data_IF_383876410186
#
_entry.id   IF_383876410186
#
_cell.length_a   1.000
_cell.length_b   1.000
_cell.length_c   1.000
_cell.angle_alpha   90.00
_cell.angle_beta   90.00
_cell.angle_gamma   90.00
#
_symmetry.space_group_name_H-M   'P 1'
#
loop_
_entity.id
_entity.type
_entity.pdbx_description
1 polymer ?
#
# COMPACT_ATOMS: atom_id res chain seq x y z
N UNK A 1 -30.13 -14.65 18.20
CA UNK A 1 -29.31 -16.18 18.85
C UNK A 1 -28.12 -16.27 18.31
N UNK A 2 -28.24 -15.81 16.63
CA UNK A 2 -26.75 -16.27 16.31
C UNK A 2 -25.40 -15.96 16.70
N UNK A 3 -25.16 -14.92 17.30
CA UNK A 3 -23.87 -14.54 18.15
C UNK A 3 -23.88 -15.44 19.23
N UNK A 4 -24.71 -16.23 20.36
CA UNK A 4 -24.53 -16.95 20.92
C UNK A 4 -24.26 -18.43 20.30
N UNK A 5 -24.30 -18.76 19.50
CA UNK A 5 -24.71 -20.30 18.75
C UNK A 5 -23.17 -19.69 18.23
N UNK A 6 -22.35 -18.51 17.82
CA UNK A 6 -21.38 -18.61 17.30
C UNK A 6 -19.84 -18.99 17.97
N UNK A 7 -20.17 -17.91 19.29
CA UNK A 7 -19.41 -18.43 20.82
C UNK A 7 -19.59 -19.93 21.08
N UNK A 8 -20.60 -20.52 20.88
CA UNK A 8 -20.38 -21.67 21.13
C UNK A 8 -19.75 -22.75 20.28
N UNK A 9 -19.71 -22.64 18.57
CA UNK A 9 -19.24 -23.23 18.00
C UNK A 9 -17.68 -22.70 17.59
N UNK A 10 -17.53 -21.51 17.96
CA UNK A 10 -15.77 -21.80 17.79
C UNK A 10 -15.05 -21.59 19.15
N UNK A 11 -15.96 -21.66 20.72
CA UNK A 11 -15.08 -21.70 21.98
C UNK A 11 -14.23 -20.84 22.09
N UNK A 12 -14.99 -19.59 21.69
CA UNK A 12 -14.88 -18.27 22.41
C UNK A 12 -15.62 -17.70 23.71
N UNK A 13 -14.59 -17.32 24.74
CA UNK A 13 -15.71 -16.44 25.86
C UNK A 13 -15.65 -15.08 25.74
N UNK A 14 -17.26 -15.04 25.86
CA UNK A 14 -17.67 -13.59 25.64
C UNK A 14 -17.16 -12.85 26.38
N UNK A 15 -16.33 -13.32 27.75
CA UNK A 15 -15.33 -12.35 28.72
C UNK A 15 -14.11 -11.34 27.77
N UNK A 16 -13.34 -12.43 26.90
CA UNK A 16 -12.45 -11.87 26.04
C UNK A 16 -12.77 -10.30 25.31
N UNK A 17 -14.07 -10.05 25.02
CA UNK A 17 -14.51 -8.86 24.45
C UNK A 17 -13.93 -7.93 25.23
N UNK A 18 -13.82 -7.83 26.40
CA UNK A 18 -13.70 -6.91 27.12
C UNK A 18 -12.30 -7.14 27.69
N UNK A 19 -11.12 -5.51 27.25
CA UNK A 19 -10.00 -6.01 27.97
C UNK A 19 -9.54 -5.53 29.09
N UNK A 20 -8.97 -6.06 29.84
CA UNK A 20 -8.45 -5.90 31.20
C UNK A 20 -6.56 -5.34 30.92
N UNK A 21 -5.92 -5.97 29.58
CA UNK A 21 -4.92 -5.87 28.89
C UNK A 21 -5.00 -5.32 27.58
N UNK A 22 -3.93 -3.97 27.49
CA UNK A 22 -4.12 -3.42 26.64
C UNK A 22 -2.87 -3.84 25.69
N UNK A 23 -2.69 -4.67 24.31
CA UNK A 23 -1.66 -5.07 23.57
C UNK A 23 -1.12 -3.71 23.41
N UNK A 24 -0.03 -3.50 22.94
CA UNK A 24 0.93 -2.37 22.84
C UNK A 24 1.79 -2.64 21.37
N UNK A 25 1.26 -2.30 19.80
CA UNK A 25 2.47 -2.37 18.91
C UNK A 25 3.83 -2.46 19.24
N UNK A 26 4.49 -2.90 18.84
CA UNK A 26 6.04 -2.74 18.52
C UNK A 26 6.27 -1.85 17.89
N UNK A 27 7.37 -0.89 18.38
CA UNK A 27 8.03 0.06 18.67
C UNK A 27 8.16 0.33 16.98
N UNK A 28 8.59 -0.51 15.86
CA UNK A 28 9.13 -0.35 14.25
C UNK A 28 7.74 -0.26 13.64
N UNK A 29 6.43 -0.59 14.06
CA UNK A 29 5.33 -0.48 13.80
C UNK A 29 4.20 1.23 14.05
N UNK A 30 5.10 2.18 14.97
CA UNK A 30 4.90 3.54 15.32
C UNK A 30 5.82 4.18 15.15
N UNK A 31 7.03 4.31 14.02
CA UNK A 31 7.98 4.94 14.49
C UNK A 31 8.35 6.50 15.12
N UNK A 32 9.37 6.90 15.05
CA UNK A 32 9.23 8.34 15.78
C UNK A 32 10.23 8.65 15.13
N UNK A 33 10.14 9.50 14.28
CA UNK A 33 11.17 10.07 13.17
C UNK A 33 12.02 11.00 13.14
N UNK A 34 13.14 11.80 13.44
CA UNK A 34 13.80 12.63 13.57
C UNK A 34 13.84 13.42 12.59
N UNK A 35 12.92 14.67 12.12
CA UNK A 35 13.41 15.12 10.93
C UNK A 35 14.28 16.29 10.99
N UNK A 36 14.67 16.51 9.79
CA UNK A 36 16.16 17.83 9.43
C UNK A 36 15.56 19.30 10.37
N UNK A 37 16.40 19.55 11.06
CA UNK A 37 15.81 20.57 11.88
C UNK A 37 15.63 20.38 13.23
N UNK A 38 15.65 18.83 13.39
CA UNK A 38 15.24 18.75 15.01
C UNK A 38 14.23 18.66 15.84
N UNK A 39 12.85 18.74 14.09
CA UNK A 39 11.83 18.36 15.05
C UNK A 39 11.51 16.83 14.65
N UNK A 40 10.73 16.13 16.04
CA UNK A 40 10.40 14.47 16.13
C UNK A 40 8.67 14.31 15.46
N UNK A 41 9.19 13.83 14.92
CA UNK A 41 7.21 13.41 13.91
C UNK A 41 6.99 11.87 14.43
N UNK A 42 6.19 11.72 15.34
CA UNK A 42 5.82 10.30 16.07
C UNK A 42 4.31 10.08 15.03
N UNK A 43 4.37 8.51 15.24
CA UNK A 43 3.17 7.66 14.78
C UNK A 43 1.92 8.35 15.57
N UNK A 44 0.85 8.82 14.42
CA UNK A 44 -0.98 9.17 15.39
C UNK A 44 -1.11 7.82 16.53
N UNK A 45 -0.33 6.81 16.06
CA UNK A 45 -0.98 6.09 17.21
C UNK A 45 -0.23 6.23 18.61
N UNK A 46 0.77 6.40 18.48
CA UNK A 46 1.38 7.34 19.58
C UNK A 46 0.75 8.05 20.56
N UNK A 47 0.32 8.77 19.70
CA UNK A 47 -0.38 10.39 20.30
C UNK A 47 -1.62 9.23 21.24
N UNK A 48 -1.93 8.41 20.53
CA UNK A 48 -3.65 7.23 20.99
C UNK A 48 -3.30 6.58 22.38
N UNK A 49 -2.02 6.42 22.36
CA UNK A 49 -1.74 5.36 23.30
C UNK A 49 -1.44 5.92 24.48
N UNK A 50 -0.65 7.13 24.01
CA UNK A 50 -0.27 8.33 25.27
C UNK A 50 -1.12 8.46 25.67
N UNK A 51 -2.12 9.26 25.31
CA UNK A 51 -3.99 9.46 26.11
C UNK A 51 -4.17 8.37 27.13
N UNK A 52 -3.92 7.01 26.31
CA UNK A 52 -4.64 5.67 27.15
C UNK A 52 -3.89 5.71 28.53
N UNK A 53 -2.37 5.87 28.18
CA UNK A 53 -1.77 5.73 29.34
C UNK A 53 -1.88 7.07 30.58
N UNK A 54 -2.13 8.29 30.18
CA UNK A 54 -2.56 9.12 30.44
C UNK A 54 -3.69 9.13 31.32
N UNK A 55 -4.74 8.72 30.80
CA UNK A 55 -6.10 8.31 31.73
C UNK A 55 -6.14 7.50 32.51
N UNK A 56 -5.40 6.04 32.34
CA UNK A 56 -5.15 5.02 33.39
C UNK A 56 -4.72 5.23 34.69
N UNK A 57 -3.52 6.25 34.45
CA UNK A 57 -2.04 6.50 35.16
C UNK A 57 -3.13 7.42 35.93
N UNK A 58 -4.06 8.32 35.73
CA UNK A 58 -4.82 9.72 36.51
C UNK A 58 -6.35 8.83 37.20
N UNK A 59 -6.33 7.45 36.49
CA UNK A 59 -6.87 6.83 37.32
C UNK A 59 -6.46 6.25 38.89
N UNK A 60 -5.54 5.80 38.58
CA UNK A 60 -5.21 4.93 39.31
C UNK A 60 -4.53 5.76 40.41
N UNK A 61 -4.04 6.79 40.33
CA UNK A 61 -3.49 7.59 41.38
C UNK A 61 -4.77 8.22 42.07
N UNK A 62 -5.94 8.35 41.33
CA UNK A 62 -6.98 8.81 42.01
C UNK A 62 -7.36 7.68 43.32
N UNK A 63 -7.99 6.41 42.70
CA UNK A 63 -7.95 5.65 43.24
C UNK A 63 -7.08 5.37 44.89
N UNK A 64 -5.71 5.73 44.32
CA UNK A 64 -4.99 5.42 45.70
C UNK A 64 -5.01 6.24 46.82
N UNK A 65 -4.67 7.92 46.26
CA UNK A 65 -4.95 8.83 46.68
C UNK A 65 -6.83 8.91 48.12
N UNK A 66 -7.90 8.19 47.89
CA UNK A 66 -8.75 8.91 47.73
C UNK A 66 -9.52 7.40 48.88
N UNK A 67 -8.94 7.48 50.31
CA UNK A 67 -9.70 6.74 50.82
C UNK A 67 -11.08 6.40 51.18
N UNK A 68 -11.36 7.20 50.21
CA UNK A 68 -13.32 7.91 50.47
C UNK A 68 -13.59 8.54 49.18
N UNK A 69 -13.34 7.91 47.89
CA UNK A 69 -14.07 8.61 46.92
C UNK A 69 -15.57 8.61 46.50
N UNK A 70 -15.92 9.47 45.66
CA UNK A 70 -17.44 9.78 45.63
C UNK A 70 -17.32 8.52 44.52
N UNK A 71 -18.26 7.63 44.33
CA UNK A 71 -18.00 6.86 42.95
C UNK A 71 -18.77 7.52 42.05
N UNK A 72 -19.21 8.36 41.94
CA UNK A 72 -19.41 8.90 41.04
C UNK A 72 -18.35 10.04 40.14
N UNK A 73 -17.46 9.95 40.64
CA UNK A 73 -15.88 10.55 40.57
C UNK A 73 -15.51 9.40 39.40
N UNK A 74 -15.12 8.29 40.16
CA UNK A 74 -14.27 7.18 39.95
C UNK A 74 -15.24 6.42 38.56
N UNK A 75 -16.56 6.51 38.27
CA UNK A 75 -17.67 6.71 37.59
C UNK A 75 -17.12 7.32 36.29
N UNK A 76 -16.65 8.40 36.24
CA UNK A 76 -16.68 9.52 35.52
C UNK A 76 -15.09 9.00 34.62
N UNK A 77 -14.29 8.94 35.51
CA UNK A 77 -12.95 8.37 35.24
C UNK A 77 -12.61 6.99 34.24
N UNK A 78 -13.25 6.14 34.96
CA UNK A 78 -13.43 5.40 34.02
C UNK A 78 -14.29 5.00 32.71
N UNK A 79 -15.32 5.99 32.19
CA UNK A 79 -15.63 6.56 31.42
C UNK A 79 -14.59 6.82 30.28
N UNK A 80 -13.48 8.07 31.04
CA UNK A 80 -12.57 8.63 30.27
C UNK A 80 -11.72 7.49 29.86
N UNK A 81 -11.22 6.72 30.35
CA UNK A 81 -10.35 5.97 30.16
C UNK A 81 -11.06 4.58 28.53
N UNK A 82 -12.14 4.27 29.16
CA UNK A 82 -13.06 3.78 27.98
C UNK A 82 -12.82 4.90 26.79
N UNK A 83 -13.22 6.07 26.60
CA UNK A 83 -13.53 6.62 25.58
C UNK A 83 -11.76 6.98 25.02
N UNK A 84 -10.47 6.90 25.96
CA UNK A 84 -9.48 6.60 25.30
C UNK A 84 -8.98 6.04 24.51
N UNK A 85 -9.80 4.46 24.90
CA UNK A 85 -9.29 3.26 24.30
C UNK A 85 -10.29 3.18 23.13
N UNK A 86 -11.79 3.42 23.38
CA UNK A 86 -12.44 3.66 22.48
C UNK A 86 -11.75 4.37 20.96
N UNK A 87 -11.25 5.67 21.20
CA UNK A 87 -10.04 6.86 20.55
C UNK A 87 -9.16 5.99 19.80
N UNK A 88 -8.53 5.21 20.82
CA UNK A 88 -7.28 4.26 19.94
C UNK A 88 -7.75 3.48 18.69
N UNK A 89 -8.79 2.44 19.10
CA UNK A 89 -9.63 1.07 18.28
C UNK A 89 -10.16 2.03 17.01
N UNK A 90 -10.72 3.05 17.45
CA UNK A 90 -11.64 3.34 16.35
C UNK A 90 -12.07 5.07 16.81
N UNK A 91 -11.00 6.36 16.22
CA UNK A 91 -11.62 7.49 16.62
C UNK A 91 -12.69 8.31 15.67
N UNK A 92 -13.47 7.62 14.86
CA UNK A 92 -14.75 7.77 14.28
C UNK A 92 -15.48 7.48 14.78
N UNK A 93 -15.93 6.66 15.78
CA UNK A 93 -16.92 5.98 17.04
C UNK A 93 -17.70 6.83 17.72
N UNK A 94 -17.01 8.19 17.72
CA UNK A 94 -17.29 9.05 18.44
C UNK A 94 -17.64 10.47 17.61
N UNK A 95 -18.61 11.22 17.79
CA UNK A 95 -19.40 12.05 17.09
C UNK A 95 -18.01 13.11 16.71
N UNK A 96 -17.19 13.39 17.26
CA UNK A 96 -16.23 14.28 17.37
C UNK A 96 -14.73 13.22 17.53
N UNK A 97 -13.76 13.11 16.82
CA UNK A 97 -12.96 12.27 16.42
C UNK A 97 -11.84 13.35 16.94
N UNK A 98 -10.46 12.96 17.83
CA UNK A 98 -9.46 13.51 18.19
C UNK A 98 -8.80 13.92 16.92
N UNK A 99 -8.20 15.08 17.35
CA UNK A 99 -7.56 16.03 16.47
C UNK A 99 -6.06 16.67 17.13
N UNK A 100 -5.01 16.68 16.37
CA UNK A 100 -3.98 17.35 16.30
C UNK A 100 -4.27 19.02 16.19
N UNK A 101 -2.87 19.57 16.48
CA UNK A 101 -2.83 21.14 16.91
C UNK A 101 -3.32 21.82 15.38
N UNK A 102 -3.13 20.95 14.35
CA UNK A 102 -3.07 21.30 12.78
C UNK A 102 -4.55 21.15 12.32
N UNK A 103 -5.59 20.40 13.13
CA UNK A 103 -6.87 20.43 13.09
C UNK A 103 -6.92 19.07 11.99
N UNK A 104 -5.97 17.95 12.11
CA UNK A 104 -6.02 17.01 11.21
C UNK A 104 -6.77 15.53 12.11
N UNK A 105 -7.13 14.71 11.96
CA UNK A 105 -7.84 13.97 12.87
C UNK A 105 -6.73 12.69 12.63
N UNK A 106 -6.53 12.30 14.29
CA UNK A 106 -5.45 11.02 14.33
C UNK A 106 -6.34 9.35 13.57
N UNK A 107 -5.16 8.90 13.17
CA UNK A 107 -5.54 7.94 12.17
C UNK A 107 -5.50 6.79 13.91
N UNK A 108 -6.44 6.34 13.85
CA UNK A 108 -7.14 5.08 14.65
C UNK A 108 -6.39 3.51 14.14
N UNK A 109 -6.51 2.50 15.32
CA UNK A 109 -6.13 0.92 14.50
C UNK A 109 -7.05 0.87 13.30
N UNK A 110 -8.35 1.44 13.24
CA UNK A 110 -9.40 0.60 12.02
C UNK A 110 -8.83 1.59 11.14
N UNK A 111 -8.21 2.62 11.22
CA UNK A 111 -8.02 3.52 9.79
C UNK A 111 -6.46 3.00 9.37
N UNK A 112 -5.71 2.39 10.11
CA UNK A 112 -3.84 1.85 10.14
C UNK A 112 -4.64 0.90 8.81
N UNK A 113 -5.77 0.15 9.15
CA UNK A 113 -6.01 -1.58 8.50
C UNK A 113 -6.69 -1.15 7.64
N UNK A 114 -8.33 -0.73 7.77
CA UNK A 114 -8.85 -0.44 6.78
C UNK A 114 -8.70 0.64 5.41
N UNK A 115 -7.76 1.12 5.83
CA UNK A 115 -8.72 2.20 4.95
C UNK A 115 -7.58 2.60 3.54
N UNK A 116 -8.51 3.14 2.43
CA UNK A 116 -7.87 2.93 1.17
C UNK A 116 -5.99 3.57 1.14
N UNK A 117 -5.50 4.09 2.02
CA UNK A 117 -3.75 3.75 2.27
C UNK A 117 -3.71 3.39 3.76
N UNK A 118 -4.41 2.24 4.12
CA UNK A 118 -4.24 1.34 5.23
C UNK A 118 -3.70 0.38 4.62
N UNK A 119 -2.90 -0.60 5.45
CA UNK A 119 -2.36 -1.76 5.32
C UNK A 119 -2.68 -2.76 4.21
N UNK A 120 -4.18 -3.07 4.66
CA UNK A 120 -4.74 -4.12 3.34
C UNK A 120 -4.30 -3.60 2.04
N UNK A 121 -4.69 -2.69 1.37
CA UNK A 121 -4.91 -1.90 -0.16
C UNK A 121 -3.15 -1.39 -0.19
N UNK A 122 -2.48 -0.76 0.73
CA UNK A 122 -1.27 -0.11 0.14
C UNK A 122 -0.08 -0.98 0.07
N UNK A 123 -0.33 -1.95 1.63
CA UNK A 123 1.05 -3.25 1.76
C UNK A 123 0.64 -4.40 1.18
N UNK A 124 -0.64 -4.76 1.38
CA UNK A 124 -1.03 -6.07 1.22
C UNK A 124 -1.28 -6.25 -0.54
N UNK A 125 -2.35 -5.52 -1.09
CA UNK A 125 -2.61 -5.72 -1.95
C UNK A 125 -2.08 -5.18 -3.18
N UNK A 126 -1.09 -4.60 -3.03
CA UNK A 126 -0.27 -3.84 -4.14
C UNK A 126 0.86 -3.66 -2.90
N UNK A 127 2.14 -3.65 -3.48
CA UNK A 127 3.91 -3.19 -2.91
C UNK A 127 3.90 -2.11 -4.04
N UNK A 128 5.32 -1.37 -3.54
CA UNK A 128 6.53 -0.85 -4.40
C UNK A 128 7.35 -2.65 -4.88
N UNK A 129 7.64 -2.69 -6.16
CA UNK A 129 8.27 -3.61 -6.88
C UNK A 129 10.20 -3.15 -6.98
N UNK A 130 10.73 -3.87 -6.32
CA UNK A 130 12.40 -3.74 -7.08
C UNK A 130 12.57 -4.14 -8.37
N UNK A 131 13.43 -3.62 -9.09
CA UNK A 131 13.48 -3.88 -10.64
C UNK A 131 12.59 -3.59 -11.64
N UNK A 132 11.99 -2.34 -11.15
CA UNK A 132 10.72 -1.54 -11.89
C UNK A 132 11.75 -0.44 -12.34
N UNK A 133 11.01 0.57 -13.36
CA UNK A 133 11.61 1.70 -14.03
C UNK A 133 10.33 2.22 -14.58
N UNK A 134 10.05 4.01 -15.09
CA UNK A 134 9.06 4.09 -15.25
C UNK A 134 9.88 4.95 -16.42
N UNK A 135 9.13 5.12 -17.91
CA UNK A 135 9.34 6.48 -18.51
C UNK A 135 8.29 6.58 -19.98
N UNK A 136 8.67 7.71 -20.60
CA UNK A 136 8.01 8.14 -21.27
C UNK A 136 7.34 7.43 -22.70
N UNK A 137 7.04 6.86 -23.36
CA UNK A 137 6.24 5.90 -24.47
C UNK A 137 6.75 7.17 -25.80
N UNK A 138 7.26 6.42 -27.25
CA UNK A 138 7.56 6.61 -28.38
C UNK A 138 7.29 5.91 -29.63
N UNK A 139 6.59 6.26 -30.44
CA UNK A 139 6.71 4.92 -31.72
C UNK A 139 8.33 4.68 -32.03
N UNK A 140 8.55 3.43 -32.49
CA UNK A 140 9.62 3.42 -33.07
C UNK A 140 9.73 3.57 -34.29
N UNK A 141 10.53 4.61 -34.53
CA UNK A 141 10.99 4.92 -35.92
C UNK A 141 13.13 4.98 -35.39
N UNK A 142 13.44 3.81 -36.57
CA UNK A 142 14.59 3.11 -36.97
C UNK A 142 15.14 5.00 -36.83
N UNK A 143 16.24 5.28 -35.94
CA UNK A 143 17.56 6.38 -35.92
C UNK A 143 18.30 5.61 -34.62
N UNK A 144 19.73 5.77 -35.09
CA UNK A 144 20.83 5.22 -34.47
C UNK A 144 21.53 6.98 -34.22
N UNK A 145 22.21 6.67 -33.21
CA UNK A 145 24.07 7.19 -32.89
C UNK A 145 23.96 7.97 -31.67
N UNK A 146 24.92 8.24 -30.50
CA UNK A 146 26.12 7.39 -30.68
C UNK A 146 26.19 6.85 -29.07
N UNK A 147 27.44 6.41 -28.62
CA UNK A 147 28.46 6.21 -27.11
C UNK A 147 27.81 5.84 -26.15
N UNK A 148 28.24 4.76 -25.53
CA UNK A 148 28.77 4.54 -24.02
C UNK A 148 29.66 3.00 -24.26
N UNK A 149 30.41 2.96 -23.08
CA UNK A 149 31.37 2.12 -22.81
C UNK A 149 31.40 0.31 -23.76
N UNK A 150 31.56 0.05 -24.89
CA UNK A 150 31.34 -1.12 -25.72
C UNK A 150 31.28 -2.20 -24.90
N UNK A 151 31.83 -2.29 -23.61
CA UNK A 151 31.84 -3.50 -22.58
C UNK A 151 30.82 -4.08 -21.81
N UNK A 152 30.10 -3.08 -21.27
CA UNK A 152 28.86 -2.98 -20.67
C UNK A 152 27.36 -3.76 -21.57
N UNK A 153 27.74 -2.49 -22.53
CA UNK A 153 26.14 -2.67 -23.66
C UNK A 153 26.64 -4.44 -24.45
N UNK A 154 27.36 -5.01 -24.42
CA UNK A 154 27.64 -5.88 -24.99
C UNK A 154 27.44 -7.29 -23.91
N UNK A 155 27.79 -6.94 -22.96
CA UNK A 155 27.04 -7.79 -22.09
C UNK A 155 25.54 -7.70 -21.49
N UNK A 156 25.35 -6.13 -21.67
CA UNK A 156 23.86 -6.22 -21.25
C UNK A 156 22.88 -6.49 -22.62
N UNK A 157 23.57 -6.25 -23.87
CA UNK A 157 22.72 -6.98 -24.75
C UNK A 157 22.26 -8.67 -24.29
N UNK A 158 23.58 -9.30 -24.40
CA UNK A 158 23.67 -10.46 -24.22
C UNK A 158 22.75 -10.79 -23.34
N UNK A 159 22.96 -10.22 -21.88
CA UNK A 159 21.26 -10.60 -20.85
C UNK A 159 20.16 -10.70 -21.52
N UNK A 160 20.06 -9.72 -22.34
CA UNK A 160 18.70 -8.97 -22.15
C UNK A 160 18.34 -10.00 -23.11
N UNK A 161 18.93 -10.67 -24.47
CA UNK A 161 18.39 -11.37 -25.28
C UNK A 161 17.86 -12.66 -24.60
N UNK A 162 17.76 -12.91 -23.13
CA UNK A 162 17.60 -14.38 -22.42
C UNK A 162 16.61 -13.74 -21.61
N UNK A 163 15.96 -12.74 -21.72
CA UNK A 163 14.72 -12.04 -20.16
C UNK A 163 14.10 -11.63 -20.69
N UNK A 164 12.77 -11.80 -20.85
CA UNK A 164 11.30 -10.73 -21.30
C UNK A 164 11.40 -9.48 -20.11
N UNK A 165 10.87 -8.61 -20.46
CA UNK A 165 10.44 -7.44 -19.27
C UNK A 165 8.50 -7.04 -19.36
N UNK A 166 8.10 -6.74 -18.44
CA UNK A 166 6.90 -6.88 -18.59
C UNK A 166 6.76 -4.89 -18.74
N UNK A 167 5.96 -4.30 -19.36
CA UNK A 167 5.05 -3.22 -19.61
C UNK A 167 4.17 -3.20 -19.22
N UNK A 168 3.98 -1.98 -18.08
CA UNK A 168 2.77 -1.72 -17.67
C UNK A 168 1.99 -0.45 -17.73
N UNK A 169 0.63 -0.27 -18.19
CA UNK A 169 0.60 1.27 -18.28
C UNK A 169 -1.30 1.77 -17.47
N UNK A 170 -0.66 2.18 -16.75
CA UNK A 170 -1.72 2.39 -15.53
C UNK A 170 -2.87 3.88 -16.40
N UNK A 171 -3.87 3.72 -15.93
CA UNK A 171 -4.70 2.65 -15.01
C UNK A 171 -5.03 1.30 -16.03
N UNK A 172 -4.61 -0.11 -15.24
CA UNK A 172 -4.79 -1.23 -15.51
C UNK A 172 -5.59 -1.47 -15.59
N UNK A 173 -7.01 -1.32 -16.91
CA UNK A 173 -8.29 -1.83 -16.64
C UNK A 173 -8.28 -3.65 -17.29
N UNK A 174 -7.48 -4.54 -17.39
CA UNK A 174 -7.77 -5.49 -17.84
C UNK A 174 -6.24 -6.05 -18.14
N UNK A 175 -6.16 -7.56 -18.28
CA UNK A 175 -5.01 -8.18 -18.28
C UNK A 175 -3.77 -7.79 -19.44
N UNK A 176 -4.62 -7.17 -20.74
CA UNK A 176 -3.72 -6.83 -21.55
C UNK A 176 -2.97 -5.65 -21.19
N UNK A 177 -3.46 -4.97 -19.87
CA UNK A 177 -2.96 -3.47 -19.64
C UNK A 177 -1.17 -3.90 -19.27
N UNK A 178 -0.83 -4.93 -18.94
CA UNK A 178 0.88 -5.82 -18.58
C UNK A 178 0.97 -6.71 -19.73
N UNK A 179 1.66 -6.72 -20.54
CA UNK A 179 2.15 -8.09 -21.30
C UNK A 179 3.95 -7.82 -21.23
N UNK A 180 4.31 -8.79 -21.32
CA UNK A 180 5.42 -9.39 -21.65
C UNK A 180 6.35 -9.10 -22.99
N UNK A 181 7.84 -8.37 -23.25
CA UNK A 181 8.45 -8.27 -24.11
C UNK A 181 9.94 -8.40 -24.43
N UNK A 182 10.72 -9.13 -25.90
CA UNK A 182 11.53 -8.96 -25.87
C UNK A 182 12.28 -7.77 -25.84
N UNK A 183 13.02 -7.15 -24.79
CA UNK A 183 13.17 -6.19 -25.16
C UNK A 183 14.65 -5.61 -26.19
N UNK A 184 14.34 -4.60 -26.94
CA UNK A 184 15.52 -4.54 -27.76
C UNK A 184 16.28 -3.05 -27.24
N UNK A 185 17.24 -3.18 -26.91
CA UNK A 185 18.50 -1.82 -26.56
C UNK A 185 17.99 -0.78 -27.35
N UNK A 186 17.78 0.22 -26.99
CA UNK A 186 17.71 1.37 -28.09
C UNK A 186 18.24 2.76 -26.88
N UNK A 187 19.15 3.97 -28.14
CA UNK A 187 19.75 4.60 -27.60
C UNK A 187 18.34 5.93 -27.31
N UNK A 188 18.55 6.72 -26.44
CA UNK A 188 17.06 7.86 -25.48
C UNK A 188 16.91 7.49 -24.31
N UNK A 189 15.89 8.08 -23.89
CA UNK A 189 15.57 7.58 -22.65
C UNK A 189 13.66 7.20 -22.39
N UNK A 190 13.02 7.31 -24.22
CA UNK A 190 12.12 6.62 -23.91
C UNK A 190 12.24 5.60 -24.46
N UNK A 191 10.30 4.47 -23.73
CA UNK A 191 10.68 3.49 -24.37
C UNK A 191 9.56 3.46 -25.28
N UNK A 192 10.31 2.54 -26.22
CA UNK A 192 9.91 2.34 -27.94
C UNK A 192 8.69 1.37 -28.00
N UNK A 193 7.36 1.91 -27.94
CA UNK A 193 6.62 0.50 -28.00
C UNK A 193 5.73 0.59 -29.51
N UNK A 194 5.44 -0.85 -29.67
CA UNK A 194 5.48 -1.74 -30.60
C UNK A 194 3.62 -1.21 -31.35
N UNK A 195 3.15 -0.49 -32.69
CA UNK A 195 1.97 0.30 -32.49
C UNK A 195 0.91 -1.04 -32.65
N UNK A 196 0.64 -2.12 -32.73
CA UNK A 196 0.05 -2.98 -32.53
C UNK A 196 -0.24 -3.59 -31.26
N UNK A 197 0.29 -2.75 -30.33
CA UNK A 197 -0.10 -3.34 -28.91
C UNK A 197 -0.32 -2.06 -28.18
N UNK A 198 -0.33 -0.96 -29.07
CA UNK A 198 -0.75 0.74 -28.29
C UNK A 198 -2.35 0.42 -28.02
N UNK A 199 -3.17 -0.04 -28.73
CA UNK A 199 -4.71 -0.80 -28.28
C UNK A 199 -4.82 -1.10 -27.44
N UNK A 200 -4.07 -2.51 -27.06
CA UNK A 200 -4.26 -3.00 -25.95
C UNK A 200 -3.55 -2.81 -24.35
N UNK A 201 -2.77 -2.09 -24.85
CA UNK A 201 -2.61 -0.51 -23.36
C UNK A 201 -3.37 1.01 -23.19
N UNK A 202 -4.16 0.91 -24.38
CA UNK A 202 -5.36 1.76 -24.53
C UNK A 202 -4.38 3.40 -24.79
N UNK A 203 -2.87 3.30 -25.15
CA UNK A 203 -1.90 4.10 -25.25
C UNK A 203 -1.69 5.07 -25.99
N UNK A 204 -1.39 5.94 -25.80
CA UNK A 204 -1.73 7.71 -27.18
C UNK A 204 0.21 7.73 -26.89
N UNK A 205 0.54 8.85 -27.65
CA UNK A 205 1.88 9.09 -27.68
C UNK A 205 2.16 10.43 -27.15
N UNK A 206 1.14 11.17 -26.60
CA UNK A 206 1.17 12.65 -26.07
C UNK A 206 1.63 13.07 -24.65
N UNK A 207 2.45 11.85 -24.33
CA UNK A 207 2.96 11.99 -23.02
C UNK A 207 2.94 11.10 -21.80
N UNK A 208 2.19 9.82 -22.40
CA UNK A 208 2.28 9.05 -22.01
C UNK A 208 3.30 8.05 -21.10
N UNK A 209 3.13 7.43 -20.02
CA UNK A 209 4.37 6.64 -19.65
C UNK A 209 4.16 4.96 -18.90
N UNK A 210 4.53 4.22 -19.22
CA UNK A 210 4.68 3.16 -18.59
C UNK A 210 5.94 2.42 -17.75
N UNK A 211 5.13 1.74 -17.06
CA UNK A 211 6.67 0.90 -16.23
C UNK A 211 6.83 -0.28 -16.62
N UNK A 212 8.11 -0.22 -16.48
CA UNK A 212 8.56 -1.60 -16.81
C UNK A 212 9.00 -2.72 -15.78
N UNK A 213 9.22 -3.68 -15.47
CA UNK A 213 9.48 -4.67 -14.22
C UNK A 213 10.47 -6.19 -14.95
N UNK A 214 11.48 -6.61 -14.56
CA UNK A 214 11.98 -7.19 -14.69
C UNK A 214 11.66 -8.77 -13.95
N UNK A 215 10.70 -9.73 -14.99
CA UNK A 215 10.67 -10.70 -13.95
C UNK A 215 12.02 -11.83 -14.12
N UNK A 216 12.50 -12.14 -12.30
CA UNK A 216 13.49 -12.82 -11.88
C UNK A 216 13.02 -14.27 -12.26
N UNK A 217 12.10 -14.63 -12.43
CA UNK A 217 11.42 -16.04 -12.01
C UNK A 217 11.51 -16.44 -14.11
N UNK A 218 11.69 -17.62 -14.49
CA UNK A 218 11.42 -18.55 -15.58
C UNK A 218 10.13 -18.58 -15.95
N UNK A 219 9.14 -18.73 -14.62
CA UNK A 219 7.56 -18.79 -14.80
C UNK A 219 6.92 -17.45 -15.33
N UNK A 220 7.37 -16.40 -15.11
CA UNK A 220 6.05 -15.42 -15.80
C UNK A 220 7.05 -14.71 -16.78
N UNK A 221 7.98 -15.79 -17.54
CA UNK A 221 8.66 -15.58 -19.00
C UNK A 221 7.65 -16.27 -19.67
N UNK A 222 6.99 -17.17 -19.77
CA UNK A 222 5.81 -17.63 -20.89
C UNK A 222 4.78 -17.62 -20.81
N UNK A 223 3.85 -17.17 -19.70
CA UNK A 223 2.43 -16.52 -19.90
C UNK A 223 2.10 -15.26 -20.29
N UNK A 224 2.72 -14.56 -20.35
CA UNK A 224 2.60 -13.06 -20.45
C UNK A 224 2.93 -12.35 -22.07
N UNK A 225 3.36 -13.30 -22.30
CA UNK A 225 4.09 -12.72 -23.70
C UNK A 225 3.06 -12.28 -24.84
N UNK A 226 3.00 -10.70 -25.62
CA UNK A 226 2.27 -10.66 -26.12
C UNK A 226 1.55 -11.06 -27.29
N UNK A 227 2.74 -12.21 -27.91
CA UNK A 227 2.36 -12.68 -29.04
C UNK A 227 1.37 -13.84 -28.94
N UNK A 228 1.39 -14.12 -27.45
CA UNK A 228 0.90 -15.29 -26.79
C UNK A 228 -1.41 -14.30 -26.79
N UNK A 229 -1.10 -13.40 -26.31
CA UNK A 229 -2.18 -12.32 -26.14
C UNK A 229 -2.85 -11.98 -27.33
N UNK A 230 -3.10 -12.54 -28.65
CA UNK A 230 -3.69 -11.18 -29.77
C UNK A 230 -5.07 -11.18 -29.74
N UNK A 231 -5.78 -12.03 -28.73
CA UNK A 231 -7.27 -11.56 -28.26
C UNK A 231 -7.88 -10.73 -27.40
N UNK A 232 -8.88 -10.37 -27.40
CA UNK A 232 -9.34 -9.33 -26.38
C UNK A 232 -10.09 -10.15 -25.48
N UNK A 233 -9.63 -10.74 -24.19
CA UNK A 233 -10.82 -11.83 -23.11
C UNK A 233 -12.08 -11.67 -22.75
N UNK A 234 -12.54 -10.17 -23.42
CA UNK A 234 -14.07 -10.55 -22.96
C UNK A 234 -14.82 -10.85 -24.16
N UNK A 235 -14.38 -10.12 -25.37
CA UNK A 235 -15.02 -10.60 -26.79
C UNK A 235 -14.46 -11.66 -27.61
N UNK A 236 -13.39 -12.09 -27.83
CA UNK A 236 -12.46 -12.62 -28.49
C UNK A 236 -11.87 -11.73 -29.87
N UNK A 237 -12.02 -10.86 -29.88
CA UNK A 237 -11.85 -10.10 -31.31
C UNK A 237 -10.14 -9.88 -30.80
N UNK A 238 -9.31 -9.50 -32.84
CA UNK A 238 -7.84 -9.12 -32.54
C UNK A 238 -7.73 -7.81 -31.87
N UNK A 239 -7.13 -7.71 -31.15
CA UNK A 239 -6.26 -6.57 -30.34
C UNK A 239 -5.57 -6.14 -31.61
N UNK A 240 -4.45 -7.01 -32.41
CA UNK A 240 -3.67 -6.49 -33.54
C UNK A 240 -4.35 -6.50 -34.43
N UNK A 241 -4.84 -5.96 -34.63
CA UNK A 241 -5.50 -5.31 -35.86
C UNK A 241 -4.64 -4.19 -36.79
N UNK A 242 -4.67 -3.49 -37.63
CA UNK A 242 -3.47 -2.60 -38.36
C UNK A 242 -4.84 -1.34 -38.06
N UNK A 243 -4.57 -0.26 -37.53
CA UNK A 243 -5.03 0.94 -37.23
C UNK A 243 -5.29 1.76 -38.09
#
# INVERSE_FOLDING_TARGET
>A
MELAKNFIRTNIEHKWMVLCLLPVLPPELRPIIQMDGGKLMGSDINELYRRVIYQNDTLIIRLTISRSTQGEIVMYQEKLVQEAADTLFDNGIHRQPLRDGHNKAYKSFSDVIESKEGRFCETLLGKRVDYSGHSVIVIFAKSKIQQKELIVWEILQEVMQRHAVLLNRVPTQHRLGIQAFQPILVEGHAICLHPLVCKGFNADFDGDQMAVHVPLSLEAHLLMFFHTNLLLPAIGDSISAPS
#
